data_IF_847463234784
#
_entry.id   IF_847463234784
#
_cell.length_a   1.000
_cell.length_b   1.000
_cell.length_c   1.000
_cell.angle_alpha   90.00
_cell.angle_beta   90.00
_cell.angle_gamma   90.00
#
_symmetry.space_group_name_H-M   'P 1'
#
loop_
_entity.id
_entity.type
_entity.pdbx_description
1 polymer ?
#
# COMPACT_ATOMS: atom_id res chain seq x y z
N UNK A 1 -10.49 -50.41 -68.59
CA UNK A 1 -9.42 -49.36 -67.72
C UNK A 1 -10.22 -49.16 -66.63
N UNK A 2 -9.85 -48.89 -65.38
CA UNK A 2 -9.93 -48.40 -64.24
C UNK A 2 -8.87 -47.09 -63.68
N UNK A 3 -8.88 -46.32 -64.47
CA UNK A 3 -8.12 -45.13 -63.66
C UNK A 3 -8.65 -44.20 -62.68
N UNK A 4 -8.60 -44.00 -61.66
CA UNK A 4 -9.52 -43.15 -61.07
C UNK A 4 -9.18 -43.29 -59.00
N UNK A 5 -8.84 -44.74 -58.68
CA UNK A 5 -8.92 -44.40 -57.44
C UNK A 5 -7.60 -44.15 -56.86
N UNK A 6 -6.58 -43.88 -57.69
CA UNK A 6 -5.40 -43.35 -56.84
C UNK A 6 -5.17 -41.89 -56.06
N UNK A 7 -5.89 -41.08 -57.45
CA UNK A 7 -5.62 -39.84 -57.60
C UNK A 7 -6.79 -38.78 -56.07
N UNK A 8 -8.23 -39.73 -55.73
CA UNK A 8 -8.85 -39.48 -55.11
C UNK A 8 -8.12 -39.77 -53.71
N UNK A 9 -7.68 -40.40 -53.35
CA UNK A 9 -6.72 -40.99 -52.11
C UNK A 9 -5.95 -39.84 -51.63
N UNK A 10 -4.90 -39.34 -52.95
CA UNK A 10 -4.04 -38.28 -52.55
C UNK A 10 -4.57 -37.11 -52.25
N UNK A 11 -5.94 -36.61 -53.43
CA UNK A 11 -6.63 -35.32 -52.86
C UNK A 11 -7.26 -35.47 -51.55
N UNK A 12 -7.60 -36.49 -51.15
CA UNK A 12 -8.29 -36.46 -49.59
C UNK A 12 -6.97 -36.49 -48.42
N UNK A 13 -5.86 -37.08 -48.95
CA UNK A 13 -4.82 -36.95 -47.67
C UNK A 13 -4.06 -35.83 -47.25
N UNK A 14 -3.96 -34.99 -48.53
CA UNK A 14 -3.88 -33.47 -48.84
C UNK A 14 -4.49 -32.67 -48.01
N UNK A 15 -6.07 -32.81 -48.42
CA UNK A 15 -7.13 -32.28 -47.68
C UNK A 15 -7.11 -32.26 -46.45
N UNK A 16 -6.80 -33.80 -45.74
CA UNK A 16 -6.52 -33.84 -44.59
C UNK A 16 -5.63 -33.08 -43.62
N UNK A 17 -4.19 -33.21 -44.48
CA UNK A 17 -2.94 -32.62 -43.72
C UNK A 17 -3.27 -30.91 -43.60
N UNK A 18 -3.88 -30.46 -44.91
CA UNK A 18 -4.32 -29.17 -44.85
C UNK A 18 -4.98 -28.89 -43.75
N UNK A 19 -6.12 -29.31 -43.28
CA UNK A 19 -7.42 -29.58 -42.45
C UNK A 19 -6.33 -29.27 -41.04
N UNK A 20 -5.72 -30.69 -40.78
CA UNK A 20 -5.09 -31.08 -39.53
C UNK A 20 -3.84 -30.04 -39.31
N UNK A 21 -3.46 -29.19 -40.40
CA UNK A 21 -2.50 -27.89 -39.86
C UNK A 21 -3.56 -26.66 -39.32
N UNK A 22 -4.28 -26.49 -40.05
CA UNK A 22 -5.36 -25.55 -39.84
C UNK A 22 -5.93 -25.74 -38.82
N UNK A 23 -6.34 -26.82 -37.66
CA UNK A 23 -6.90 -27.31 -36.51
C UNK A 23 -5.41 -26.76 -35.74
N UNK A 24 -4.30 -27.25 -36.12
CA UNK A 24 -3.21 -26.84 -35.08
C UNK A 24 -2.61 -25.59 -34.84
N UNK A 25 -2.65 -24.55 -35.76
CA UNK A 25 -2.58 -23.44 -36.01
C UNK A 25 -3.67 -22.95 -35.26
N UNK A 26 -4.78 -23.45 -35.01
CA UNK A 26 -5.82 -22.48 -34.42
C UNK A 26 -6.33 -23.14 -32.90
N UNK A 27 -5.34 -24.09 -32.40
CA UNK A 27 -4.97 -24.73 -31.46
C UNK A 27 -3.70 -23.94 -30.74
N UNK A 28 -2.49 -23.81 -31.20
CA UNK A 28 -1.39 -22.62 -30.93
C UNK A 28 -1.88 -21.42 -30.53
N UNK A 29 -3.01 -21.01 -31.67
CA UNK A 29 -3.10 -19.40 -31.28
C UNK A 29 -4.16 -19.14 -30.06
N UNK A 30 -4.82 -20.36 -29.65
CA UNK A 30 -6.22 -20.07 -28.60
C UNK A 30 -4.93 -20.48 -27.47
N UNK A 31 -4.28 -21.57 -27.30
CA UNK A 31 -3.00 -21.89 -25.99
C UNK A 31 -2.70 -20.38 -26.25
N UNK A 32 -2.23 -20.03 -27.28
CA UNK A 32 -1.14 -18.42 -26.43
C UNK A 32 -1.85 -17.27 -25.76
N UNK A 33 -2.98 -17.19 -26.81
CA UNK A 33 -4.11 -16.23 -25.81
C UNK A 33 -4.86 -16.32 -24.34
N UNK A 34 -5.13 -17.71 -24.70
CA UNK A 34 -5.07 -17.76 -23.07
C UNK A 34 -3.88 -17.59 -21.83
N UNK A 35 -3.00 -18.16 -22.07
CA UNK A 35 -1.55 -18.12 -21.29
C UNK A 35 -1.32 -16.75 -21.20
N UNK A 36 -1.68 -15.58 -22.55
CA UNK A 36 -1.52 -14.56 -21.92
C UNK A 36 -2.37 -13.68 -21.03
N UNK A 37 -3.89 -14.36 -21.28
CA UNK A 37 -4.76 -14.01 -20.44
C UNK A 37 -4.59 -13.92 -18.87
N UNK A 38 -4.05 -15.27 -18.62
CA UNK A 38 -3.62 -16.14 -17.38
C UNK A 38 -2.71 -15.44 -16.86
N UNK A 39 -1.96 -15.01 -17.50
CA UNK A 39 -0.35 -13.99 -16.77
C UNK A 39 -0.98 -12.88 -16.63
N UNK A 40 -1.83 -12.17 -17.09
CA UNK A 40 -2.82 -10.88 -16.74
C UNK A 40 -3.59 -10.69 -15.70
N UNK A 41 -4.06 -11.77 -15.69
CA UNK A 41 -5.29 -11.90 -14.57
C UNK A 41 -3.85 -12.40 -13.12
N UNK A 42 -3.16 -13.08 -13.45
CA UNK A 42 -1.93 -13.79 -12.15
C UNK A 42 -1.21 -12.44 -12.05
N UNK A 43 -1.15 -11.69 -13.11
CA UNK A 43 -0.44 -10.14 -12.09
C UNK A 43 -1.02 -9.28 -11.47
N UNK A 44 -2.75 -9.04 -11.58
CA UNK A 44 -3.61 -8.61 -11.11
C UNK A 44 -4.42 -9.43 -9.95
N UNK A 45 -3.57 -10.46 -9.48
CA UNK A 45 -4.13 -11.41 -8.22
C UNK A 45 -3.55 -10.33 -7.08
N UNK A 46 -4.72 -10.35 -6.19
CA UNK A 46 -4.04 -9.22 -4.81
C UNK A 46 -3.47 -10.35 -4.18
N UNK A 47 -3.04 -11.31 -3.92
CA UNK A 47 -1.91 -12.51 -3.68
C UNK A 47 -0.89 -12.03 -3.79
N UNK A 48 -0.44 -11.81 -5.72
CA UNK A 48 0.68 -11.57 -5.84
C UNK A 48 1.13 -10.13 -5.65
N UNK A 49 0.49 -9.43 -5.23
CA UNK A 49 1.14 -8.53 -4.99
C UNK A 49 1.54 -8.51 -3.12
N UNK A 50 0.70 -9.24 -2.32
CA UNK A 50 1.40 -9.01 -1.27
C UNK A 50 2.73 -10.07 -0.99
N UNK A 51 2.53 -11.52 -1.73
CA UNK A 51 4.22 -11.73 -2.08
C UNK A 51 5.03 -11.05 -2.71
N UNK A 52 5.22 -10.04 -3.48
CA UNK A 52 5.88 -8.89 -3.77
C UNK A 52 6.44 -7.96 -2.16
N UNK A 53 6.15 -8.09 -1.35
CA UNK A 53 6.44 -7.51 0.12
C UNK A 53 5.18 -6.42 0.52
N UNK A 54 4.11 -6.23 -0.26
CA UNK A 54 3.14 -4.92 -0.18
C UNK A 54 2.22 -5.93 0.82
N UNK A 55 1.45 -4.85 1.36
CA UNK A 55 0.44 -4.94 2.56
C UNK A 55 -0.94 -4.42 2.00
N UNK A 56 -2.08 -5.42 2.58
CA UNK A 56 -3.22 -4.41 2.62
C UNK A 56 -3.82 -4.17 4.01
N UNK A 57 -4.06 -2.96 4.09
CA UNK A 57 -4.80 -2.10 5.81
C UNK A 57 -6.04 -2.12 5.70
N UNK A 58 -6.92 -2.79 6.26
CA UNK A 58 -8.40 -2.04 6.46
C UNK A 58 -9.07 -2.15 7.67
N UNK A 59 -10.29 -1.26 8.49
CA UNK A 59 -10.49 -1.54 9.80
C UNK A 59 -10.71 -2.64 10.36
N UNK A 60 -10.13 -2.42 11.43
CA UNK A 60 -11.54 -3.99 12.15
C UNK A 60 -12.66 -4.01 11.92
N UNK A 61 -12.59 -5.24 11.37
CA UNK A 61 -14.31 -5.67 10.76
C UNK A 61 -14.81 -5.03 9.97
N UNK A 62 -13.75 -4.84 8.70
CA UNK A 62 -14.40 -4.28 7.90
C UNK A 62 -13.57 -4.68 6.88
N UNK A 63 -13.57 -5.28 5.52
CA UNK A 63 -13.44 -6.05 4.54
C UNK A 63 -12.67 -4.79 3.59
N UNK A 64 -12.96 -4.07 3.44
CA UNK A 64 -12.40 -2.61 2.09
C UNK A 64 -11.11 -2.72 2.47
N UNK A 65 -10.20 -2.71 1.61
CA UNK A 65 -8.87 -1.99 1.94
C UNK A 65 -8.61 0.14 2.05
N UNK A 66 -8.04 0.07 2.82
CA UNK A 66 -8.48 1.90 3.41
C UNK A 66 -7.34 2.40 2.25
N UNK A 67 -8.01 3.45 1.71
CA UNK A 67 -6.97 4.33 0.17
C UNK A 67 -6.71 5.45 0.63
N UNK A 68 -7.60 5.85 1.84
CA UNK A 68 -6.89 7.19 2.38
C UNK A 68 -6.53 7.72 3.69
N UNK A 69 -5.30 7.90 3.97
CA UNK A 69 -4.86 8.10 5.31
C UNK A 69 -5.98 9.42 6.28
N UNK A 70 -6.83 10.20 5.62
CA UNK A 70 -7.48 10.81 6.22
C UNK A 70 -8.58 10.78 6.63
N UNK A 71 -8.98 9.12 6.16
CA UNK A 71 -10.19 8.61 6.49
C UNK A 71 -9.75 8.06 8.50
N UNK A 72 -9.39 7.39 8.35
CA UNK A 72 -8.71 7.10 9.99
C UNK A 72 -8.33 7.91 10.97
N UNK A 73 -8.97 7.74 12.34
CA UNK A 73 -8.55 8.66 13.00
C UNK A 73 -7.22 8.02 14.45
N UNK A 74 -6.98 8.42 15.39
CA UNK A 74 -6.01 8.12 16.11
C UNK A 74 -7.02 7.16 17.59
N UNK A 75 -6.68 6.26 17.69
CA UNK A 75 -7.32 4.90 18.76
C UNK A 75 -8.03 4.01 17.54
N UNK A 76 -8.27 4.03 16.42
CA UNK A 76 -8.71 2.82 15.76
C UNK A 76 -8.03 2.25 15.64
N UNK A 77 -8.60 0.72 15.45
CA UNK A 77 -7.92 -0.29 14.93
C UNK A 77 -8.01 -0.84 13.55
N UNK A 78 -6.68 -1.04 12.97
CA UNK A 78 -6.80 -1.74 12.12
C UNK A 78 -6.28 -3.10 11.56
N UNK A 79 -6.95 -3.98 10.42
CA UNK A 79 -6.22 -5.44 10.22
C UNK A 79 -5.06 -4.85 9.00
N UNK A 80 -4.12 -5.48 9.23
CA UNK A 80 -3.24 -5.74 7.79
C UNK A 80 -2.71 -6.65 7.51
N UNK A 81 -3.11 -7.45 6.41
CA UNK A 81 -2.84 -8.54 5.59
C UNK A 81 -1.43 -8.25 4.90
N UNK A 82 -0.91 -9.21 4.94
CA UNK A 82 0.42 -9.62 4.34
C UNK A 82 0.40 -11.12 3.34
N UNK A 83 1.27 -11.18 2.82
CA UNK A 83 1.38 -12.46 1.94
C UNK A 83 0.95 -13.92 2.93
N UNK A 84 1.70 -13.87 4.28
CA UNK A 84 1.11 -14.92 5.27
C UNK A 84 0.75 -14.13 6.51
N UNK A 85 -0.59 -14.29 6.77
CA UNK A 85 -1.18 -14.01 8.38
C UNK A 85 -1.73 -12.71 8.04
N UNK A 86 -2.02 -11.66 9.22
CA UNK A 86 -2.51 -10.66 9.49
C UNK A 86 -1.69 -10.07 10.89
N UNK A 87 -1.71 -8.77 10.78
CA UNK A 87 -1.41 -8.41 11.78
C UNK A 87 -2.55 -7.18 12.26
N UNK A 88 -3.05 -6.89 13.34
CA UNK A 88 -3.63 -6.10 14.49
C UNK A 88 -2.36 -4.73 14.60
N UNK A 89 -3.11 -3.58 14.43
CA UNK A 89 -2.50 -2.37 14.60
C UNK A 89 -3.32 -1.33 15.02
N UNK A 90 -2.52 -0.29 15.88
CA UNK A 90 -3.51 0.89 16.62
C UNK A 90 -2.99 1.96 16.08
N UNK A 91 -4.08 2.91 15.50
CA UNK A 91 -3.63 4.08 15.21
C UNK A 91 -3.38 5.51 15.84
N UNK A 92 -1.96 5.51 16.76
CA UNK A 92 -1.27 6.36 17.29
C UNK A 92 -1.54 7.88 16.54
N UNK A 93 -1.55 8.21 15.41
CA UNK A 93 -1.64 9.59 14.96
C UNK A 93 -1.49 9.35 13.57
N UNK A 94 -1.37 10.89 12.72
CA UNK A 94 -1.48 11.15 11.17
C UNK A 94 -0.03 11.80 11.23
N UNK A 95 1.13 11.97 10.39
CA UNK A 95 1.90 12.28 10.20
C UNK A 95 1.69 14.12 9.84
N UNK A 96 0.79 14.60 9.46
CA UNK A 96 0.28 15.47 8.63
C UNK A 96 -0.29 16.63 9.63
N UNK A 97 -0.92 16.30 11.09
CA UNK A 97 -1.08 16.62 12.49
C UNK A 97 -0.54 16.94 13.37
N UNK A 98 -0.29 17.89 14.28
CA UNK A 98 0.39 18.65 15.18
C UNK A 98 0.39 16.46 16.22
N UNK A 99 1.62 16.20 16.38
CA UNK A 99 1.49 15.11 17.47
C UNK A 99 1.28 15.51 18.85
N UNK A 100 0.26 15.22 19.42
CA UNK A 100 0.71 15.10 20.65
C UNK A 100 1.60 13.62 21.07
N UNK A 101 2.70 13.95 21.66
CA UNK A 101 3.60 13.20 21.75
C UNK A 101 3.14 11.90 22.62
N UNK A 102 2.84 10.76 21.83
CA UNK A 102 2.53 9.33 22.28
C UNK A 102 3.33 8.81 23.37
N UNK A 103 4.68 9.59 23.10
CA UNK A 103 5.73 8.07 23.88
C UNK A 103 6.94 9.33 24.84
N UNK A 104 6.38 10.34 24.85
CA UNK A 104 7.24 10.98 26.07
C UNK A 104 7.45 10.03 27.28
N UNK A 105 8.33 9.17 27.09
CA UNK A 105 9.03 8.44 27.94
C UNK A 105 9.37 9.47 29.16
N UNK A 106 9.06 9.60 30.39
CA UNK A 106 9.38 10.43 31.44
C UNK A 106 10.59 10.01 32.08
N UNK A 107 11.46 10.54 31.42
CA UNK A 107 13.25 10.76 32.02
C UNK A 107 13.96 10.70 30.90
N UNK A 108 13.97 10.52 29.56
CA UNK A 108 15.53 10.74 29.12
C UNK A 108 15.03 12.74 28.28
N UNK A 109 16.49 13.06 29.68
CA UNK A 109 16.92 14.26 29.67
C UNK A 109 17.37 15.00 28.75
N UNK A 110 17.13 14.82 27.23
CA UNK A 110 17.96 15.46 26.53
C UNK A 110 17.23 17.28 26.51
N UNK A 111 18.09 17.75 27.24
CA UNK A 111 17.50 19.49 27.03
C UNK A 111 18.16 19.87 25.55
N UNK A 112 17.17 20.46 24.97
CA UNK A 112 17.35 21.45 24.12
C UNK A 112 17.86 22.57 24.47
N UNK A 113 18.78 22.95 22.61
CA UNK A 113 19.83 23.78 22.92
C UNK A 113 19.06 24.84 22.54
N UNK A 114 19.12 25.82 23.89
CA UNK A 114 19.22 27.07 23.88
C UNK A 114 17.73 28.20 23.34
N UNK A 115 16.87 28.30 24.06
CA UNK A 115 16.17 30.46 24.41
C UNK A 115 15.98 30.57 25.15
N UNK A 116 17.48 30.61 26.02
CA UNK A 116 17.57 31.59 27.14
C UNK A 116 17.53 33.36 26.72
N UNK A 117 16.54 34.03 26.43
CA UNK A 117 16.55 35.47 26.43
C UNK A 117 16.91 35.98 27.87
N UNK A 118 18.10 36.30 28.01
CA UNK A 118 18.54 37.01 29.19
C UNK A 118 17.91 37.47 29.52
N UNK A 119 16.60 37.66 30.88
CA UNK A 119 16.37 38.96 31.76
C UNK A 119 17.78 38.83 32.41
N UNK A 120 17.64 40.26 33.10
CA UNK A 120 18.82 40.90 33.02
C UNK A 120 18.18 42.19 34.23
N UNK A 121 18.30 41.15 35.13
CA UNK A 121 18.19 41.68 36.84
C UNK A 121 18.83 42.56 37.06
N UNK A 122 18.97 44.00 37.23
CA UNK A 122 19.59 44.96 37.73
C UNK A 122 18.80 44.83 39.35
N UNK A 123 18.88 44.30 39.53
CA UNK A 123 20.00 44.32 41.10
C UNK A 123 19.27 45.40 41.96
N UNK A 124 18.46 45.30 43.28
CA UNK A 124 18.25 46.47 44.36
C UNK A 124 18.60 47.66 44.35
N UNK A 125 17.75 48.57 44.63
CA UNK A 125 17.69 48.95 45.90
C UNK A 125 16.15 49.84 46.23
N UNK A 126 15.31 49.11 47.70
CA UNK A 126 14.87 49.84 48.38
C UNK A 126 15.75 50.23 49.44
N UNK A 127 15.09 51.03 50.69
CA UNK A 127 14.01 51.56 51.18
C UNK A 127 13.51 52.96 51.48
N UNK A 128 12.65 54.09 50.63
CA UNK A 128 12.43 55.89 51.68
C UNK A 128 11.39 56.00 51.63
N UNK A 129 10.75 56.45 52.97
CA UNK A 129 9.47 56.68 52.98
C UNK A 129 8.99 57.97 52.91
N UNK A 130 7.81 58.52 52.75
CA UNK A 130 7.71 59.91 52.86
C UNK A 130 6.38 60.06 51.60
N UNK A 131 5.38 59.95 51.98
CA UNK A 131 4.10 61.28 52.49
C UNK A 131 4.46 62.72 52.29
N UNK A 132 3.04 63.02 51.62
CA UNK A 132 3.36 64.69 51.06
C UNK A 132 2.12 65.03 49.86
N UNK A 133 0.54 65.03 50.17
CA UNK A 133 -0.36 65.60 50.11
C UNK A 133 -0.63 66.02 48.28
N UNK A 134 -1.62 66.12 48.01
CA UNK A 134 -2.28 67.45 47.40
C UNK A 134 -1.97 67.27 46.13
N UNK A 135 -2.67 67.80 44.83
CA UNK A 135 -4.04 68.22 44.81
C UNK A 135 -4.60 67.67 43.74
#
# INVERSE_FOLDING_TARGET
>A
MRFGAPRRRELVAVRLAVAGERLRSLLARRTLELGARERALSALSPRNVLERGYSITAREGDARPLRDAAAVNAGERLVTTLAHGQLRSLVVGRSNGTQGSLFEEPGSGLRAPGTEKQAQDTRRQTPGDGDGGKA
#
